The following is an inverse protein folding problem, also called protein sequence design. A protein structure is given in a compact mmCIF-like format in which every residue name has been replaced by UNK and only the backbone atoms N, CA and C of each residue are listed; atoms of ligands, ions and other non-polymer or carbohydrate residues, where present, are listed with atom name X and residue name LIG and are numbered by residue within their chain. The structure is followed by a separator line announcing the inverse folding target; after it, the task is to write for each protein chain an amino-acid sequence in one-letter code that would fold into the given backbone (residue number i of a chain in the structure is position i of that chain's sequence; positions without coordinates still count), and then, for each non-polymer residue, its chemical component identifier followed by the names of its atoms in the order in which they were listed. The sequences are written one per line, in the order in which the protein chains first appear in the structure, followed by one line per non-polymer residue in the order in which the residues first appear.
data_IF_567610814017
#
_entry.id   IF_567610814017
#
_cell.length_a   1.000
_cell.length_b   1.000
_cell.length_c   1.000
_cell.angle_alpha   90.00
_cell.angle_beta   90.00
_cell.angle_gamma   90.00
#
_symmetry.space_group_name_H-M   'P 1'
#
loop_
_entity.id
_entity.type
_entity.pdbx_description
1 polymer ?
#
# COMPACT_ATOMS: atom_id res chain seq x y z
N UNK A 1 -1.99 8.17 -2.95
CA UNK A 1 -2.75 6.49 -3.05
C UNK A 1 -2.09 5.91 -1.78
N UNK A 2 -2.64 4.51 -1.46
CA UNK A 2 -2.33 3.82 -0.26
C UNK A 2 -0.35 2.77 -1.50
N UNK A 3 0.44 2.55 0.31
CA UNK A 3 1.29 1.69 -0.20
C UNK A 3 1.33 0.66 0.84
N UNK A 4 2.41 -0.38 0.13
CA UNK A 4 2.66 -1.58 1.19
C UNK A 4 4.47 -0.76 0.86
N UNK A 5 5.05 -0.61 2.08
CA UNK A 5 6.46 -0.87 1.89
C UNK A 5 7.18 -2.41 2.96
N UNK A 6 7.95 -2.41 1.85
CA UNK A 6 9.12 -3.12 2.78
C UNK A 6 10.29 -2.33 3.40
N UNK A 7 10.97 -2.05 4.48
CA UNK A 7 11.82 -1.11 4.87
C UNK A 7 13.30 -2.47 4.91
N UNK A 8 13.76 -2.19 3.84
CA UNK A 8 14.70 -3.49 3.71
C UNK A 8 16.46 -2.51 4.34
N UNK A 9 17.01 -1.27 4.40
CA UNK A 9 17.71 -0.92 5.48
C UNK A 9 17.05 0.75 5.44
N UNK A 10 16.23 0.84 6.61
CA UNK A 10 15.39 2.05 6.87
C UNK A 10 14.91 2.13 7.67
N UNK A 11 14.91 2.83 9.20
CA UNK A 11 14.40 3.23 9.95
C UNK A 11 13.94 4.89 10.06
N UNK A 12 12.69 5.63 10.12
CA UNK A 12 11.66 6.64 9.91
C UNK A 12 10.89 6.69 10.38
N UNK A 13 10.10 8.02 10.88
CA UNK A 13 8.99 8.34 10.73
C UNK A 13 8.24 8.96 9.99
N UNK A 14 6.77 9.14 10.00
CA UNK A 14 5.97 9.92 9.09
C UNK A 14 5.25 11.11 10.27
N UNK A 15 5.47 12.46 9.65
CA UNK A 15 4.82 13.22 9.83
C UNK A 15 3.18 13.57 9.19
N UNK A 16 2.65 13.36 9.57
CA UNK A 16 1.14 13.57 8.60
C UNK A 16 0.94 15.22 8.68
N UNK A 17 0.01 15.72 7.78
CA UNK A 17 -0.36 17.41 7.65
C UNK A 17 -1.11 17.76 9.27
N UNK A 18 -1.86 16.88 9.78
CA UNK A 18 -1.95 17.14 11.31
C UNK A 18 -0.47 17.65 12.89
N UNK A 19 -0.01 17.19 12.42
CA UNK A 19 1.42 17.09 13.10
C UNK A 19 1.85 15.86 13.64
N UNK A 20 1.05 14.69 13.71
CA UNK A 20 1.07 13.66 14.14
C UNK A 20 2.05 13.24 13.80
N UNK A 21 3.25 12.53 14.29
CA UNK A 21 3.99 11.66 14.21
C UNK A 21 3.96 9.96 14.08
N UNK A 22 3.84 9.11 13.45
CA UNK A 22 4.09 7.68 13.77
C UNK A 22 5.73 6.91 13.01
N UNK A 23 5.99 6.29 14.40
CA UNK A 23 6.88 5.16 13.31
C UNK A 23 6.80 4.24 12.21
N UNK A 24 7.80 4.17 11.84
CA UNK A 24 7.40 3.44 10.40
C UNK A 24 7.91 1.96 10.74
N UNK A 25 6.77 1.11 10.70
CA UNK A 25 7.28 -0.36 11.15
C UNK A 25 8.12 -0.86 9.74
N UNK A 26 8.33 -1.96 9.93
CA UNK A 26 9.60 -2.54 9.14
C UNK A 26 8.31 -3.18 7.66
N UNK A 27 7.75 -3.71 7.98
CA UNK A 27 6.50 -3.84 6.83
C UNK A 27 5.18 -3.06 7.18
N UNK A 28 5.53 -1.62 6.37
CA UNK A 28 4.36 -0.72 6.31
C UNK A 28 2.84 -0.51 5.22
N UNK A 29 2.25 -0.58 5.55
CA UNK A 29 1.05 -0.24 4.91
C UNK A 29 0.40 1.08 5.61
N UNK A 30 1.03 2.20 4.42
CA UNK A 30 0.53 3.50 4.30
C UNK A 30 -0.78 3.70 3.86
N UNK A 31 -1.93 4.40 4.63
CA UNK A 31 -3.01 4.31 4.02
C UNK A 31 -3.69 5.93 3.29
N UNK A 32 -4.48 6.25 2.53
CA UNK A 32 -4.28 7.40 1.62
C UNK A 32 -4.13 8.80 2.21
N UNK A 33 -3.14 9.07 1.75
CA UNK A 33 -2.53 10.50 2.46
C UNK A 33 -3.64 11.45 1.71
N UNK A 34 -4.35 12.62 2.48
CA UNK A 34 -4.83 13.72 2.42
C UNK A 34 -3.87 15.24 1.82
N UNK A 35 -3.14 15.39 2.51
CA UNK A 35 -2.25 16.17 2.32
C UNK A 35 -0.70 15.69 2.37
N UNK A 36 0.35 17.06 2.62
CA UNK A 36 1.37 16.77 2.67
C UNK A 36 1.65 16.10 3.89
N UNK A 37 2.61 14.60 3.64
CA UNK A 37 2.74 13.90 4.26
C UNK A 37 4.71 14.16 4.10
N UNK A 38 5.30 13.93 5.50
CA UNK A 38 7.13 13.45 5.35
C UNK A 38 7.41 12.81 6.01
N UNK A 39 8.27 12.29 5.11
CA UNK A 39 8.92 10.91 5.66
C UNK A 39 9.96 11.15 6.17
N UNK A 40 10.99 11.35 7.05
CA UNK A 40 11.69 11.24 7.53
C UNK A 40 13.19 10.24 7.89
N UNK A 41 13.76 9.72 7.43
CA UNK A 41 15.39 8.99 7.76
C UNK A 41 16.46 9.34 8.28
N UNK A 42 17.25 8.43 9.18
CA UNK A 42 18.22 8.59 9.75
C UNK A 42 19.74 7.59 8.72
N UNK A 43 20.48 8.42 7.80
CA UNK A 43 21.12 7.67 7.46
C UNK A 43 21.04 6.45 5.69
N UNK A 44 21.35 5.67 5.26
CA UNK A 44 20.97 5.18 4.02
C UNK A 44 19.24 4.59 3.87
N UNK A 45 18.84 5.33 2.63
CA UNK A 45 17.23 4.61 2.59
C UNK A 45 17.11 3.71 1.51
N UNK A 46 16.92 2.47 2.03
CA UNK A 46 16.52 1.06 1.09
C UNK A 46 15.23 1.08 1.44
N UNK A 47 14.26 0.93 0.54
CA UNK A 47 12.60 0.38 0.90
C UNK A 47 11.97 0.38 -0.55
N UNK A 48 11.30 -1.04 0.01
CA UNK A 48 10.64 -1.81 -1.67
C UNK A 48 9.19 -1.25 -1.36
N UNK A 49 8.41 0.17 -2.29
CA UNK A 49 7.29 0.26 -2.26
C UNK A 49 6.83 -0.52 -3.29
N UNK A 50 5.35 -0.87 -2.78
CA UNK A 50 4.28 -0.68 -3.65
C UNK A 50 2.85 -0.17 -3.84
N UNK A 51 2.64 0.46 -4.34
CA UNK A 51 1.62 0.81 -4.92
C UNK A 51 0.38 0.52 -4.86
N UNK A 52 -0.85 0.23 -4.49
CA UNK A 52 -2.25 -0.34 -3.89
C UNK A 52 -3.13 0.27 -4.37
N UNK A 53 -3.80 -0.48 -5.66
CA UNK A 53 -4.97 0.09 -6.07
C UNK A 53 -6.08 -0.02 -5.13
N UNK A 54 -7.39 0.52 -5.30
CA UNK A 54 -8.35 0.34 -4.56
C UNK A 54 -8.91 -1.40 -4.25
N UNK A 55 -9.07 -2.22 -5.53
CA UNK A 55 -9.35 -3.54 -5.19
C UNK A 55 -8.15 -3.81 -4.73
N UNK A 56 -6.79 -4.15 -4.94
CA UNK A 56 -5.47 -4.45 -4.30
C UNK A 56 -5.68 -4.70 -2.40
N UNK A 57 -6.08 -3.01 -2.34
CA UNK A 57 -6.30 -2.88 -0.66
C UNK A 57 -7.55 -3.58 -0.67
N UNK A 58 -8.41 -4.02 -0.63
CA UNK A 58 -9.89 -4.96 -0.80
C UNK A 58 -9.10 -6.41 -0.32
N UNK A 59 -8.22 -6.77 -1.75
CA UNK A 59 -8.08 -8.39 -1.68
C UNK A 59 -6.93 -8.80 -0.76
N UNK A 60 -6.75 -7.38 -0.10
CA UNK A 60 -5.11 -7.64 1.34
C UNK A 60 -6.31 -7.84 2.02
N UNK A 61 -7.13 -7.75 2.50
CA UNK A 61 -7.73 -8.08 3.58
C UNK A 61 -8.27 -6.45 4.31
N UNK A 62 -7.28 -5.25 3.50
CA UNK A 62 -7.37 -4.45 4.55
C UNK A 62 -8.96 -3.95 4.71
N UNK A 63 -9.30 -3.33 6.26
CA UNK A 63 -10.30 -1.94 6.54
C UNK A 63 -10.64 -1.39 5.81
N UNK A 64 -11.82 -0.91 5.68
CA UNK A 64 -12.62 0.55 4.99
C UNK A 64 -11.21 1.64 4.96
N UNK A 65 -10.78 2.06 3.67
CA UNK A 65 -9.84 2.71 3.53
C UNK A 65 -9.65 4.33 4.11
N UNK A 66 -10.58 5.09 4.19
CA UNK A 66 -11.41 6.01 5.37
C UNK A 66 -10.50 5.93 6.53
N UNK A 67 -11.20 4.71 7.41
CA UNK A 67 -10.63 4.48 8.41
C UNK A 67 -8.94 5.23 8.58
N UNK A 68 -8.20 4.73 7.83
CA UNK A 68 -6.98 4.69 7.49
C UNK A 68 -6.13 5.83 6.49
N UNK A 69 -6.95 7.18 6.17
CA UNK A 69 -6.66 8.44 6.09
C UNK A 69 -5.39 8.86 6.98
N UNK A 70 -4.68 9.67 6.48
CA UNK A 70 -3.60 9.75 6.96
C UNK A 70 -2.76 8.79 7.98
N UNK A 71 -2.84 8.00 8.20
CA UNK A 71 -2.51 6.62 8.95
C UNK A 71 -1.79 5.36 8.46
N UNK A 72 -0.64 4.85 9.16
CA UNK A 72 -0.05 3.70 8.54
C UNK A 72 -0.59 2.66 9.72
N UNK A 73 -0.40 1.46 9.55
CA UNK A 73 0.03 0.85 10.29
C UNK A 73 0.95 -1.03 9.81
N UNK A 74 1.46 -1.80 10.59
CA UNK A 74 2.15 -3.19 10.59
C UNK A 74 1.47 -4.00 9.88
N UNK A 75 1.85 -4.36 8.56
CA UNK A 75 1.39 -5.19 7.69
C UNK A 75 1.46 -6.43 8.63
N UNK A 76 2.31 -6.92 9.28
CA UNK A 76 2.83 -8.17 9.65
C UNK A 76 2.09 -8.39 10.94
N UNK A 77 1.76 -7.49 11.96
CA UNK A 77 1.21 -7.39 12.93
C UNK A 77 -0.52 -7.52 12.42
N UNK A 78 -0.68 -6.73 11.94
CA UNK A 78 -2.26 -6.61 11.75
C UNK A 78 -2.92 -8.27 10.36
N UNK A 79 -2.18 -8.25 9.67
CA UNK A 79 -2.07 -9.50 8.48
C UNK A 79 -1.28 -10.92 8.49
N UNK A 80 -0.45 -11.02 9.74
CA UNK A 80 0.28 -11.94 9.96
C UNK A 80 1.53 -12.12 9.31
N UNK A 81 2.66 -13.07 9.93
CA UNK A 81 3.59 -12.86 9.99
C UNK A 81 4.51 -13.26 8.47
N UNK A 82 3.97 -13.49 7.84
CA UNK A 82 4.58 -13.73 6.33
C UNK A 82 5.28 -12.90 5.52
N UNK A 83 4.56 -11.47 5.90
CA UNK A 83 4.44 -10.55 5.72
C UNK A 83 5.97 -10.17 6.13
N UNK A 84 6.50 -10.68 7.14
CA UNK A 84 7.95 -9.99 7.94
C UNK A 84 8.71 -10.93 7.21
N UNK A 85 8.41 -12.67 7.05
CA UNK A 85 9.26 -13.47 6.33
C UNK A 85 9.71 -13.24 4.95
N UNK A 86 9.07 -12.37 3.89
CA UNK A 86 9.01 -11.85 3.18
C UNK A 86 10.29 -10.71 2.97
N UNK A 87 9.60 -9.88 4.33
CA UNK A 87 10.90 -9.09 3.90
C UNK A 87 12.23 -9.17 4.70
N UNK A 88 12.60 -10.58 5.54
CA UNK A 88 13.92 -11.54 5.41
C UNK A 88 14.34 -11.77 4.32
N UNK A 89 13.32 -12.33 3.42
CA UNK A 89 13.64 -12.94 2.26
C UNK A 89 14.48 -11.61 1.38
N UNK A 90 13.76 -10.79 0.94
CA UNK A 90 13.62 -9.03 0.48
C UNK A 90 15.54 -8.64 0.71
N UNK A 91 15.72 -8.92 1.67
CA UNK A 91 16.71 -8.45 2.62
C UNK A 91 18.23 -9.07 1.99
N UNK A 92 17.77 -10.80 2.07
CA UNK A 92 18.55 -11.45 1.80
C UNK A 92 19.43 -12.13 0.70
N UNK A 93 18.38 -11.45 -0.45
CA UNK A 93 18.71 -11.22 -2.18
C UNK A 93 19.49 -10.60 -2.63
N UNK A 94 20.26 -10.82 -3.80
CA UNK A 94 21.38 -9.80 -3.85
C UNK A 94 21.37 -9.48 -5.50
N UNK A 95 20.07 -9.80 -5.83
CA UNK A 95 19.74 -9.84 -7.23
C UNK A 95 18.17 -9.03 -7.08
N UNK A 96 18.23 -7.96 -8.02
CA UNK A 96 16.85 -7.31 -7.65
C UNK A 96 15.61 -8.08 -8.64
N UNK A 97 16.16 -8.63 -9.53
CA UNK A 97 15.19 -9.47 -10.78
C UNK A 97 13.99 -10.68 -9.56
N UNK A 98 14.94 -11.43 -9.65
CA UNK A 98 14.49 -12.51 -8.38
C UNK A 98 13.94 -12.02 -7.19
N UNK A 99 14.30 -10.99 -6.67
CA UNK A 99 12.99 -10.38 -5.75
C UNK A 99 11.90 -9.91 -5.93
N UNK A 100 12.03 -9.26 -6.98
CA UNK A 100 10.52 -8.63 -7.54
C UNK A 100 9.97 -9.90 -7.73
N UNK A 101 10.04 -10.84 -8.86
CA UNK A 101 9.08 -12.01 -8.74
C UNK A 101 8.73 -12.88 -7.54
N UNK A 102 9.69 -13.39 -6.57
CA UNK A 102 9.19 -13.97 -5.69
C UNK A 102 8.64 -12.81 -5.48
N UNK A 103 8.26 -11.57 -4.52
CA UNK A 103 7.44 -10.41 -3.92
C UNK A 103 6.13 -10.62 -4.89
N UNK A 104 5.93 -10.76 -6.15
CA UNK A 104 4.75 -10.89 -6.54
C UNK A 104 4.02 -11.78 -6.74
N UNK A 105 5.02 -13.19 -6.81
CA UNK A 105 4.23 -14.88 -6.33
C UNK A 105 3.85 -14.28 -4.94
N UNK A 106 4.33 -13.79 -3.76
CA UNK A 106 3.73 -14.40 -2.40
C UNK A 106 2.77 -13.10 -2.04
N UNK A 107 2.56 -11.96 -3.14
CA UNK A 107 1.61 -11.16 -2.88
C UNK A 107 0.08 -11.74 -3.37
N UNK A 108 0.48 -12.57 -4.64
CA UNK A 108 -0.66 -13.34 -4.91
C UNK A 108 -1.47 -14.40 -4.27
N UNK A 109 -0.68 -14.98 -3.51
CA UNK A 109 -0.77 -15.56 -2.04
C UNK A 109 -1.79 -14.57 -1.08
N UNK A 110 -1.44 -14.05 -0.98
CA UNK A 110 -2.06 -12.96 -0.08
C UNK A 110 -4.02 -12.55 -0.57
N UNK A 111 -4.25 -12.56 -1.69
CA UNK A 111 -5.40 -11.94 -2.51
C UNK A 111 -6.22 -12.63 -2.26
N UNK A 112 -7.36 -12.08 -1.16
CA UNK A 112 -8.09 -13.07 -1.16
C UNK A 112 -9.78 -11.91 -2.27
N UNK A 113 -10.41 -13.02 -2.41
CA UNK A 113 -11.68 -12.91 -3.13
C UNK A 113 -12.46 -11.39 -2.87
N UNK A 114 -12.76 -10.67 -4.18
CA UNK A 114 -13.30 -9.59 -3.77
C UNK A 114 -14.61 -9.02 -4.57
N UNK A 115 -15.74 -8.81 -3.82
CA UNK A 115 -17.37 -8.97 -3.97
C UNK A 115 -17.71 -8.00 -5.47
N UNK A 116 -18.14 -9.04 -6.00
CA UNK A 116 -18.46 -8.63 -7.54
C UNK A 116 -18.75 -7.01 -8.15
N UNK A 117 -19.51 -6.86 -6.94
CA UNK A 117 -20.17 -5.24 -6.94
C UNK A 117 -19.11 -4.16 -6.72
N UNK A 118 -18.11 -4.15 -6.00
CA UNK A 118 -16.81 -3.66 -5.84
C UNK A 118 -15.83 -3.63 -7.18
N UNK A 119 -15.97 -4.75 -7.74
CA UNK A 119 -15.06 -4.68 -9.18
C UNK A 119 -15.61 -4.12 -10.10
N UNK A 120 -17.06 -4.49 -10.27
CA UNK A 120 -17.86 -3.57 -11.05
C UNK A 120 -17.68 -1.87 -11.23
N UNK A 121 -17.94 -1.60 -9.62
CA UNK A 121 -17.96 -0.28 -9.61
C UNK A 121 -16.34 0.40 -9.75
N UNK A 122 -15.71 -0.29 -9.57
CA UNK A 122 -13.94 0.23 -9.61
C UNK A 122 -14.11 0.31 -11.39
N UNK A 123 -14.43 -0.44 -12.18
CA UNK A 123 -14.14 -0.70 -13.31
C UNK A 123 -14.61 0.23 -14.22
N UNK A 124 -16.23 0.72 -13.92
CA UNK A 124 -17.12 1.54 -14.09
C UNK A 124 -16.20 3.13 -14.06
N UNK A 125 -15.55 3.23 -12.25
CA UNK A 125 -15.02 4.53 -11.96
C UNK A 125 -14.04 4.78 -13.03
N UNK A 126 -12.75 3.86 -13.67
CA UNK A 126 -11.64 3.57 -14.25
C UNK A 126 -12.32 4.54 -15.66
N UNK A 127 -12.76 3.83 -16.06
CA UNK A 127 -13.98 3.61 -17.31
C UNK A 127 -13.89 5.65 -17.95
N UNK A 128 -14.91 6.14 -16.78
CA UNK A 128 -15.75 6.86 -16.72
C UNK A 128 -14.02 7.93 -16.45
N UNK A 129 -13.40 7.86 -15.78
CA UNK A 129 -12.40 9.06 -15.68
C UNK A 129 -11.20 9.07 -16.92
N UNK A 130 -11.13 7.91 -17.75
CA UNK A 130 -10.44 7.92 -18.47
C UNK A 130 -11.12 8.27 -20.33
N UNK A 131 -12.66 8.54 -20.32
CA UNK A 131 -13.29 8.94 -21.43
C UNK A 131 -13.51 10.11 -21.23
N UNK A 132 -13.61 11.29 -20.10
CA UNK A 132 -14.09 12.29 -20.39
C UNK A 132 -13.17 12.88 -19.59
N UNK A 133 -13.10 14.20 -20.41
CA UNK A 133 -11.72 15.37 -20.16
C UNK A 133 -11.97 16.22 -18.93
N UNK A 134 -13.09 16.15 -18.69
CA UNK A 134 -13.86 16.85 -17.50
C UNK A 134 -14.91 16.15 -16.73
N UNK A 135 -14.54 14.64 -16.17
CA UNK A 135 -15.43 13.90 -15.25
C UNK A 135 -16.21 14.80 -14.38
N UNK A 136 -17.78 14.43 -14.72
CA UNK A 136 -19.13 15.25 -13.39
C UNK A 136 -19.47 13.97 -13.08
N UNK A 137 -19.27 14.23 -11.67
CA UNK A 137 -19.75 12.67 -10.76
C UNK A 137 -21.09 12.48 -11.20
N UNK A 138 -22.04 13.39 -11.07
CA UNK A 138 -23.15 13.55 -11.90
C UNK A 138 -23.42 12.18 -12.77
N UNK A 139 -22.55 12.48 -14.12
CA UNK A 139 -22.41 11.66 -14.67
C UNK A 139 -21.95 10.19 -14.57
N UNK A 140 -21.74 9.22 -13.78
CA UNK A 140 -21.37 7.93 -13.50
C UNK A 140 -22.84 7.33 -12.60
N UNK A 141 -22.96 6.06 -13.60
CA UNK A 141 -24.64 5.75 -12.82
C UNK A 141 -24.36 4.33 -13.04
#
# INVERSE_FOLDING_TARGET
MPQLRFMLASEGEYQFRDGRRLPTPEVCMLGPTMGATRFSVRGEVDVLGISVLPLGWLALGCESADRWVDRLYDMAAVHGPRYRDMLLHLRSCSVLDDEIEGLWAFLGEQLGPVPQAMLDLVCKIDQWLSENDSPQIEAIT
#
